data_IF_914701929566
#
_entry.id   IF_914701929566
#
_cell.length_a   1.000
_cell.length_b   1.000
_cell.length_c   1.000
_cell.angle_alpha   90.00
_cell.angle_beta   90.00
_cell.angle_gamma   90.00
#
_symmetry.space_group_name_H-M   'P 1'
#
loop_
_entity.id
_entity.type
_entity.pdbx_description
1 polymer ?
#
# COMPACT_ATOMS: atom_id res chain seq x y z
N UNK A 1 39.32 3.84 16.42
CA UNK A 1 38.17 3.49 15.10
C UNK A 1 38.60 1.70 14.94
N UNK A 2 37.63 0.77 15.35
CA UNK A 2 36.98 -0.28 14.16
C UNK A 2 36.07 -0.85 15.87
N UNK A 3 34.83 -0.37 15.36
CA UNK A 3 34.30 -0.69 15.74
C UNK A 3 32.80 -2.36 14.76
N UNK A 4 34.29 -2.92 14.45
CA UNK A 4 33.05 -3.65 13.57
C UNK A 4 32.51 -4.56 14.40
N UNK A 5 31.03 -4.19 14.18
CA UNK A 5 29.97 -5.23 14.87
C UNK A 5 30.36 -6.68 13.93
N UNK A 6 30.01 -7.67 15.07
CA UNK A 6 30.37 -9.20 14.77
C UNK A 6 29.71 -9.50 14.31
N UNK A 7 29.31 -10.84 13.12
CA UNK A 7 28.07 -11.16 12.52
C UNK A 7 27.16 -11.54 13.87
N UNK A 8 27.79 -12.40 14.77
CA UNK A 8 26.68 -12.52 16.08
C UNK A 8 25.85 -11.68 16.12
N UNK A 9 26.34 -10.21 16.50
CA UNK A 9 25.59 -8.96 17.09
C UNK A 9 25.01 -8.64 15.66
N UNK A 10 25.13 -8.53 14.48
CA UNK A 10 24.03 -8.34 13.37
C UNK A 10 23.39 -9.16 12.87
N UNK A 11 23.39 -10.52 13.44
CA UNK A 11 22.20 -11.57 12.95
C UNK A 11 20.50 -10.89 13.77
N UNK A 12 20.61 -10.79 15.00
CA UNK A 12 19.76 -10.63 15.74
C UNK A 12 18.90 -9.07 15.24
N UNK A 13 20.01 -8.37 14.99
CA UNK A 13 19.24 -6.79 14.68
C UNK A 13 18.69 -6.83 13.18
N UNK A 14 19.27 -8.13 12.19
CA UNK A 14 18.71 -8.12 10.92
C UNK A 14 17.34 -8.96 10.80
N UNK A 15 17.19 -9.91 11.84
CA UNK A 15 16.33 -10.66 12.01
C UNK A 15 15.12 -9.12 12.37
N UNK A 16 14.77 -8.94 13.76
CA UNK A 16 14.14 -7.60 14.26
C UNK A 16 13.77 -6.65 13.52
N UNK A 17 14.96 -5.95 12.14
CA UNK A 17 14.27 -5.43 11.54
C UNK A 17 13.46 -5.98 9.95
N UNK A 18 13.79 -7.08 9.91
CA UNK A 18 12.91 -7.80 8.66
C UNK A 18 11.67 -8.21 9.80
N UNK A 19 11.29 -8.61 10.45
CA UNK A 19 10.09 -9.10 11.21
C UNK A 19 9.24 -7.24 11.51
N UNK A 20 10.16 -6.47 11.80
CA UNK A 20 9.09 -5.08 11.72
C UNK A 20 8.48 -4.91 9.95
N UNK A 21 9.86 -4.46 9.63
CA UNK A 21 9.46 -4.57 7.88
C UNK A 21 8.28 -5.40 7.34
N UNK A 22 8.14 -6.96 7.82
CA UNK A 22 7.13 -7.80 7.62
C UNK A 22 5.41 -7.46 8.40
N UNK A 23 5.93 -6.86 9.37
CA UNK A 23 4.86 -6.56 10.34
C UNK A 23 4.37 -5.14 9.28
N UNK A 24 4.63 -4.41 9.53
CA UNK A 24 4.51 -3.40 8.60
C UNK A 24 3.75 -3.21 7.57
N UNK A 25 4.22 -3.89 6.44
CA UNK A 25 3.85 -4.51 4.63
C UNK A 25 2.82 -5.46 5.10
N UNK A 26 3.09 -6.82 6.12
CA UNK A 26 1.71 -6.96 6.53
C UNK A 26 0.34 -6.33 6.69
N UNK A 27 0.51 -5.64 7.65
CA UNK A 27 -0.55 -4.27 8.36
C UNK A 27 -0.79 -3.68 7.16
N UNK A 28 -0.52 -3.16 6.32
CA UNK A 28 -0.53 -1.99 5.28
C UNK A 28 -1.33 -3.01 4.18
N UNK A 29 -0.83 -4.49 3.28
CA UNK A 29 -1.47 -5.64 2.99
C UNK A 29 -2.88 -5.36 2.84
N UNK A 30 -2.77 -6.11 4.66
CA UNK A 30 -4.37 -6.30 4.96
C UNK A 30 -5.57 -5.24 4.56
N UNK A 31 -4.85 -4.06 4.96
CA UNK A 31 -5.95 -2.87 5.11
C UNK A 31 -6.29 -2.64 3.02
N UNK A 32 -4.92 -2.67 2.39
CA UNK A 32 -5.28 -2.56 0.84
C UNK A 32 -6.38 -3.55 0.21
N UNK A 33 -5.83 -5.15 1.03
CA UNK A 33 -7.02 -5.70 0.61
C UNK A 33 -8.25 -5.27 1.16
N UNK A 34 -8.77 -5.31 2.08
CA UNK A 34 -9.84 -4.53 3.16
C UNK A 34 -10.35 -3.60 2.22
N UNK A 35 -9.76 -2.28 1.70
CA UNK A 35 -10.39 -1.32 1.33
C UNK A 35 -10.06 -1.18 0.06
N UNK A 36 -8.89 -1.37 -0.76
CA UNK A 36 -8.69 -1.03 -2.14
C UNK A 36 -9.48 -1.84 -2.53
N UNK A 37 -9.87 -3.42 -2.57
CA UNK A 37 -10.38 -4.49 -3.82
C UNK A 37 -11.25 -4.13 -3.37
N UNK A 38 -12.21 -3.91 -2.61
CA UNK A 38 -13.65 -3.40 -3.00
C UNK A 38 -13.66 -2.22 -3.93
N UNK A 39 -13.30 -1.10 -3.40
CA UNK A 39 -12.88 0.29 -3.95
C UNK A 39 -12.65 0.29 -5.51
N UNK A 40 -12.00 -0.97 -5.67
CA UNK A 40 -11.27 -1.22 -7.08
C UNK A 40 -12.38 -1.88 -7.97
N UNK A 41 -13.00 -3.21 -7.19
CA UNK A 41 -14.14 -3.34 -8.02
C UNK A 41 -15.54 -2.63 -8.60
N UNK A 42 -15.29 -1.80 -6.99
CA UNK A 42 -16.54 -1.08 -7.49
C UNK A 42 -16.06 0.11 -8.87
N UNK A 43 -15.32 0.72 -8.64
CA UNK A 43 -14.41 1.19 -9.91
C UNK A 43 -14.33 0.43 -11.09
N UNK A 44 -14.34 -0.91 -11.33
CA UNK A 44 -14.27 -1.38 -12.45
C UNK A 44 -15.61 -1.75 -13.16
N UNK A 45 -16.71 -1.97 -12.32
CA UNK A 45 -17.82 -2.11 -12.70
C UNK A 45 -18.89 -1.23 -13.04
N UNK A 46 -18.21 0.22 -12.22
CA UNK A 46 -19.05 1.64 -12.42
C UNK A 46 -18.39 2.25 -14.00
N UNK A 47 -17.89 1.86 -14.57
CA UNK A 47 -17.10 2.19 -15.88
C UNK A 47 -18.21 2.14 -16.99
N UNK A 48 -17.88 3.18 -17.91
CA UNK A 48 -19.21 3.50 -18.92
C UNK A 48 -20.44 2.05 -19.42
N UNK A 49 -18.98 1.38 -20.06
CA UNK A 49 -19.19 -0.51 -20.38
C UNK A 49 -19.29 -1.38 -19.54
N UNK A 50 -19.70 -0.63 -18.03
CA UNK A 50 -19.46 -1.89 -17.04
C UNK A 50 -20.87 -2.27 -16.89
N UNK A 51 -20.54 -2.97 -15.38
CA UNK A 51 -21.98 -4.24 -14.88
C UNK A 51 -23.04 -3.27 -14.47
N UNK A 52 -22.44 -1.54 -14.12
CA UNK A 52 -23.47 -1.09 -13.29
C UNK A 52 -23.19 0.50 -13.45
N UNK A 53 -23.45 1.36 -14.89
CA UNK A 53 -22.71 1.97 -15.17
C UNK A 53 -22.95 3.55 -13.89
N UNK A 54 -21.71 4.24 -13.71
CA UNK A 54 -22.58 5.50 -12.95
C UNK A 54 -20.94 6.07 -13.33
N UNK A 55 -21.20 6.84 -14.28
CA UNK A 55 -20.00 7.67 -14.77
C UNK A 55 -19.46 8.82 -13.86
N UNK A 56 -19.99 9.25 -13.15
CA UNK A 56 -19.66 10.39 -12.04
C UNK A 56 -18.96 10.02 -10.72
N UNK A 57 -19.44 8.20 -10.59
CA UNK A 57 -18.88 8.08 -9.20
C UNK A 57 -17.66 7.53 -9.59
N UNK A 58 -17.66 6.87 -10.84
CA UNK A 58 -16.16 6.49 -11.13
C UNK A 58 -15.39 7.57 -11.62
N UNK A 59 -16.01 8.42 -12.20
CA UNK A 59 -14.59 9.72 -12.24
C UNK A 59 -14.26 10.57 -10.78
N UNK A 60 -15.30 10.44 -9.64
CA UNK A 60 -14.81 11.14 -8.53
C UNK A 60 -13.74 10.08 -7.50
N UNK A 61 -14.20 8.60 -8.09
CA UNK A 61 -13.44 7.70 -7.01
C UNK A 61 -12.00 7.58 -7.86
N UNK A 62 -12.25 7.63 -9.30
CA UNK A 62 -11.09 7.70 -10.47
C UNK A 62 -9.89 8.58 -9.90
N UNK A 63 -11.25 9.89 -9.90
CA UNK A 63 -9.85 11.17 -9.37
C UNK A 63 -9.05 10.77 -8.19
N UNK A 64 -9.58 10.46 -7.08
CA UNK A 64 -9.09 10.27 -5.39
C UNK A 64 -7.69 9.48 -5.32
N UNK A 65 -8.31 7.99 -6.24
CA UNK A 65 -7.31 7.07 -6.73
C UNK A 65 -5.73 7.38 -7.11
N UNK A 66 -6.04 8.54 -8.14
CA UNK A 66 -5.20 8.72 -9.20
C UNK A 66 -4.50 9.62 -8.57
N UNK A 67 -4.84 10.80 -7.69
CA UNK A 67 -4.01 11.76 -6.82
C UNK A 67 -3.62 10.92 -5.44
N UNK A 68 -3.91 10.23 -5.18
CA UNK A 68 -3.02 9.00 -3.97
C UNK A 68 -2.32 8.22 -4.43
N UNK A 69 -2.43 7.46 -5.89
CA UNK A 69 -1.19 7.03 -6.41
C UNK A 69 -0.14 8.04 -6.87
N UNK A 70 -0.85 9.05 -7.19
CA UNK A 70 0.85 10.06 -7.96
C UNK A 70 1.65 10.83 -6.83
N UNK A 71 0.93 10.47 -5.70
CA UNK A 71 2.00 11.16 -4.34
C UNK A 71 2.93 10.04 -4.48
N UNK A 72 4.17 11.02 -3.83
CA UNK A 72 5.41 9.86 -3.43
C UNK A 72 5.27 9.58 -2.13
N UNK A 73 5.82 8.37 -1.77
CA UNK A 73 5.54 7.67 -0.65
C UNK A 73 6.26 8.82 0.40
N UNK A 74 7.55 9.75 0.23
CA UNK A 74 7.52 10.51 1.36
C UNK A 74 7.22 11.77 1.47
N UNK A 75 6.42 12.16 1.28
CA UNK A 75 5.37 13.15 1.68
C UNK A 75 4.29 13.40 2.29
N UNK A 76 4.10 11.62 2.74
CA UNK A 76 3.03 11.41 3.69
C UNK A 76 3.77 10.72 4.95
N UNK A 77 5.37 10.54 4.81
CA UNK A 77 6.04 10.53 5.95
C UNK A 77 6.66 11.84 6.60
#
# INVERSE_FOLDING_TARGET
MRSSMSWEDLWPLLLDGTLDTLYMVGLAALFTVLIGLPTGVLLFISRANGLAPMPKLNALLGAVINIGRSLPFIVLL
#
